data_IF_799486358168
#
_entry.id   IF_799486358168
#
_cell.length_a   1.000
_cell.length_b   1.000
_cell.length_c   1.000
_cell.angle_alpha   90.00
_cell.angle_beta   90.00
_cell.angle_gamma   90.00
#
_symmetry.space_group_name_H-M   'P 1'
#
loop_
_entity.id
_entity.type
_entity.pdbx_description
1 polymer ?
#
# COMPACT_ATOMS: atom_id res chain seq x y z
N UNK A 1 61.65 2.32 -22.31
CA UNK A 1 61.47 1.27 -21.02
C UNK A 1 60.53 1.91 -20.07
N UNK A 2 59.41 1.95 -19.26
CA UNK A 2 58.75 2.04 -18.07
C UNK A 2 58.31 3.46 -18.13
N UNK A 3 56.78 2.82 -18.77
CA UNK A 3 55.74 3.02 -17.63
C UNK A 3 55.17 4.93 -16.92
N UNK A 4 54.18 5.32 -17.81
CA UNK A 4 53.66 6.91 -16.81
C UNK A 4 52.26 6.24 -16.73
N UNK A 5 52.30 5.92 -15.23
CA UNK A 5 50.61 5.47 -14.77
C UNK A 5 50.77 5.89 -13.26
N UNK A 6 50.52 7.28 -12.50
CA UNK A 6 49.93 7.46 -11.55
C UNK A 6 48.77 6.43 -10.57
N UNK A 7 49.56 5.81 -9.85
CA UNK A 7 48.59 4.71 -8.78
C UNK A 7 47.30 5.35 -8.35
N UNK A 8 45.90 4.90 -8.43
CA UNK A 8 44.96 5.71 -7.79
C UNK A 8 45.12 5.47 -6.40
N UNK A 9 45.08 6.84 -5.70
CA UNK A 9 45.49 6.75 -4.53
C UNK A 9 43.62 6.64 -3.70
N UNK A 10 43.85 5.72 -3.13
CA UNK A 10 42.91 4.94 -2.22
C UNK A 10 41.25 5.72 -1.92
N UNK A 11 40.30 5.00 -2.72
CA UNK A 11 39.34 5.19 -2.36
C UNK A 11 38.59 5.52 -0.99
N UNK A 12 38.57 6.14 -0.65
CA UNK A 12 38.10 6.55 0.95
C UNK A 12 37.03 6.31 1.07
N UNK A 13 37.21 4.68 1.95
CA UNK A 13 35.36 4.40 2.73
C UNK A 13 35.06 5.35 3.52
N UNK A 14 34.13 6.29 2.88
CA UNK A 14 33.01 7.09 3.34
C UNK A 14 32.37 5.96 4.21
N UNK A 15 32.92 6.54 5.87
CA UNK A 15 32.15 5.47 6.53
C UNK A 15 30.53 6.33 6.80
N UNK A 16 29.90 5.69 5.80
CA UNK A 16 28.40 5.68 6.16
C UNK A 16 28.05 5.76 7.38
N UNK A 17 27.67 6.96 7.91
CA UNK A 17 26.99 6.45 9.26
C UNK A 17 25.81 5.67 9.10
N UNK A 18 25.86 4.51 10.26
CA UNK A 18 24.51 3.94 9.66
C UNK A 18 23.12 4.22 10.14
N UNK A 19 22.20 3.86 9.19
CA UNK A 19 21.23 4.45 9.47
C UNK A 19 20.48 4.04 10.46
N UNK A 20 19.86 5.13 12.03
CA UNK A 20 19.82 4.92 12.79
C UNK A 20 18.59 4.42 13.06
N UNK A 21 18.18 2.85 13.08
CA UNK A 21 17.07 2.69 13.05
C UNK A 21 15.98 2.46 14.44
N UNK A 22 15.79 3.41 14.36
CA UNK A 22 15.45 3.25 16.19
C UNK A 22 14.75 2.66 17.34
N UNK A 23 14.89 2.08 17.86
CA UNK A 23 14.46 1.03 19.05
C UNK A 23 12.61 2.00 18.98
N UNK A 24 11.82 0.91 18.43
CA UNK A 24 10.33 0.97 18.34
C UNK A 24 9.89 1.97 19.45
N UNK A 25 9.94 3.42 19.14
CA UNK A 25 9.18 4.64 19.21
C UNK A 25 7.72 4.46 19.04
N UNK A 26 6.82 4.46 19.32
CA UNK A 26 5.67 4.04 19.19
C UNK A 26 4.77 5.74 18.77
N UNK A 27 5.08 6.00 17.57
CA UNK A 27 4.40 7.32 17.25
C UNK A 27 3.02 6.66 17.18
N UNK A 28 2.52 7.69 17.73
CA UNK A 28 0.85 7.21 18.24
C UNK A 28 0.48 7.72 16.75
N UNK A 29 -0.69 6.98 16.32
CA UNK A 29 -1.81 7.32 15.59
C UNK A 29 -1.08 6.61 13.63
N UNK A 30 -0.71 5.20 13.54
CA UNK A 30 -1.35 5.00 12.28
C UNK A 30 -0.85 3.66 12.19
N UNK A 31 -1.85 2.73 11.41
CA UNK A 31 -1.85 1.40 10.90
C UNK A 31 -0.95 1.20 10.11
N UNK A 32 -0.19 -0.11 10.11
CA UNK A 32 0.50 -0.62 9.09
C UNK A 32 -0.03 -2.13 8.60
N UNK A 33 0.38 -1.77 7.17
CA UNK A 33 -0.46 -3.25 6.57
C UNK A 33 0.59 -4.00 5.95
N UNK A 34 1.89 -3.56 5.75
CA UNK A 34 2.79 -4.43 4.89
C UNK A 34 3.87 -4.60 5.50
N UNK A 35 5.00 -5.46 5.61
CA UNK A 35 6.15 -5.69 5.66
C UNK A 35 7.36 -5.88 4.71
N UNK A 36 8.53 -5.40 4.25
CA UNK A 36 9.58 -5.72 3.72
C UNK A 36 10.46 -6.02 4.90
N UNK A 37 11.33 -7.63 4.57
CA UNK A 37 12.15 -7.81 5.63
C UNK A 37 13.57 -7.66 4.50
N UNK A 38 14.19 -7.22 5.18
CA UNK A 38 16.25 -7.44 4.76
C UNK A 38 17.15 -8.36 5.63
N UNK A 39 18.15 -8.89 5.16
CA UNK A 39 18.75 -9.49 5.79
C UNK A 39 20.15 -8.09 6.37
N UNK A 40 20.24 -9.03 7.39
CA UNK A 40 21.74 -7.95 8.42
C UNK A 40 22.72 -8.67 9.03
N UNK A 41 23.83 -8.86 8.43
CA UNK A 41 24.36 -8.11 7.22
C UNK A 41 23.59 -8.48 6.01
N UNK A 42 23.65 -8.20 4.82
CA UNK A 42 23.46 -8.33 3.67
C UNK A 42 24.28 -9.52 3.55
N UNK A 43 23.56 -10.59 2.69
CA UNK A 43 24.22 -11.49 2.19
C UNK A 43 25.20 -11.32 1.14
N UNK A 44 24.91 -10.28 0.10
CA UNK A 44 25.67 -9.61 -1.04
C UNK A 44 26.76 -8.50 -0.44
N UNK A 45 27.93 -8.69 -0.08
CA UNK A 45 28.93 -8.04 1.08
C UNK A 45 29.08 -6.58 0.01
N UNK A 46 29.49 -6.11 -1.04
CA UNK A 46 29.69 -4.72 -1.69
C UNK A 46 28.68 -3.97 -1.99
N UNK A 47 27.64 -4.21 -2.10
CA UNK A 47 25.83 -3.90 -2.83
C UNK A 47 24.64 -3.33 -2.51
N UNK A 48 24.84 -4.74 -1.73
CA UNK A 48 23.65 -5.05 -0.99
C UNK A 48 23.02 -3.68 -0.11
N UNK A 49 23.92 -3.25 0.75
CA UNK A 49 23.78 -1.77 1.69
C UNK A 49 22.72 -0.58 0.79
N UNK A 50 23.48 -1.02 -0.58
CA UNK A 50 23.21 0.42 -1.48
C UNK A 50 21.56 0.15 -2.33
N UNK A 51 21.66 -1.06 -2.56
CA UNK A 51 20.41 -1.60 -2.70
C UNK A 51 19.18 -1.73 -2.15
N UNK A 52 19.22 -1.94 -0.68
CA UNK A 52 18.51 -1.46 0.32
C UNK A 52 17.67 -0.32 0.39
N UNK A 53 19.08 0.52 0.87
CA UNK A 53 18.74 1.77 0.48
C UNK A 53 17.83 2.99 -0.93
N UNK A 54 18.55 2.10 -1.82
CA UNK A 54 17.81 2.44 -3.13
C UNK A 54 16.05 1.87 -2.61
N UNK A 55 16.17 1.02 -2.64
CA UNK A 55 14.16 0.36 -2.44
C UNK A 55 13.36 1.17 -1.19
N UNK A 56 14.00 1.15 -0.37
CA UNK A 56 13.42 2.66 0.68
C UNK A 56 12.97 4.00 0.42
N UNK A 57 14.26 4.35 -0.65
CA UNK A 57 14.44 5.45 -1.73
C UNK A 57 13.23 5.59 -2.47
N UNK A 58 12.81 4.92 -3.43
CA UNK A 58 12.23 4.54 -4.33
C UNK A 58 10.46 4.55 -3.61
N UNK A 59 10.23 3.11 -2.05
CA UNK A 59 9.40 3.33 -1.53
C UNK A 59 8.49 4.54 -1.29
N UNK A 60 9.71 5.34 -0.41
CA UNK A 60 9.57 6.72 -0.21
C UNK A 60 9.28 7.72 -1.09
N UNK A 61 9.47 7.63 -2.45
CA UNK A 61 9.62 8.33 -3.37
C UNK A 61 8.05 7.97 -4.00
N UNK A 62 7.49 6.89 -4.13
CA UNK A 62 6.38 6.78 -4.12
C UNK A 62 5.01 7.48 -3.21
N UNK A 63 5.52 7.74 -2.03
CA UNK A 63 4.84 8.30 -1.50
C UNK A 63 4.07 7.10 -0.37
N UNK A 64 4.86 6.24 -0.19
CA UNK A 64 4.96 5.06 1.06
C UNK A 64 5.21 5.53 2.34
N UNK A 65 4.58 5.39 3.47
CA UNK A 65 5.29 5.37 4.88
C UNK A 65 5.97 4.89 5.28
N UNK A 66 6.96 4.26 5.72
CA UNK A 66 7.87 3.68 6.46
C UNK A 66 8.55 3.63 7.79
N UNK A 67 8.33 2.47 8.23
CA UNK A 67 9.16 2.55 9.71
C UNK A 67 9.89 1.17 9.81
N UNK A 68 11.27 1.74 9.87
CA UNK A 68 12.71 0.43 9.91
C UNK A 68 12.77 0.04 11.68
N UNK A 69 13.42 -0.96 11.68
CA UNK A 69 13.71 -1.83 13.11
C UNK A 69 13.96 -3.02 12.75
N UNK A 70 15.76 -3.05 13.83
CA UNK A 70 15.98 -4.38 13.78
C UNK A 70 14.98 -5.51 14.50
N UNK A 71 15.37 -7.05 14.50
CA UNK A 71 15.58 -8.03 14.92
C UNK A 71 15.99 -7.40 16.18
N UNK A 72 15.09 -8.67 17.39
CA UNK A 72 16.13 -8.83 18.78
C UNK A 72 17.61 -9.63 18.61
N UNK A 73 17.78 -10.03 17.23
CA UNK A 73 19.12 -11.05 17.36
C UNK A 73 19.65 -9.58 16.25
N UNK A 74 19.30 -8.57 15.70
CA UNK A 74 19.59 -7.72 15.04
C UNK A 74 20.58 -8.23 13.40
N UNK A 75 20.05 -9.55 13.57
CA UNK A 75 20.31 -10.53 11.79
C UNK A 75 19.04 -10.37 10.76
N UNK A 76 18.30 -9.47 11.22
CA UNK A 76 16.97 -8.86 10.02
C UNK A 76 16.72 -7.23 10.32
N UNK A 77 16.71 -6.81 8.77
CA UNK A 77 16.19 -5.26 9.54
C UNK A 77 14.66 -5.40 8.87
N UNK A 78 13.48 -5.25 9.85
CA UNK A 78 11.83 -4.90 9.14
C UNK A 78 11.42 -3.69 8.82
N UNK A 79 11.17 -3.41 7.66
CA UNK A 79 10.50 -2.50 6.74
C UNK A 79 8.80 -2.45 6.89
N UNK A 80 7.89 -1.94 8.42
CA UNK A 80 7.07 -1.73 7.98
C UNK A 80 6.65 -0.65 6.95
N UNK A 81 5.78 -0.68 6.25
CA UNK A 81 4.97 0.28 5.30
C UNK A 81 3.37 0.24 5.85
N UNK A 82 3.20 1.88 4.96
CA UNK A 82 1.77 2.05 4.74
C UNK A 82 1.73 3.02 4.58
N UNK A 83 0.40 3.28 3.54
CA UNK A 83 0.13 3.82 2.41
C UNK A 83 -0.97 4.79 2.74
N UNK A 84 -1.03 6.22 2.75
CA UNK A 84 -1.67 7.06 2.97
C UNK A 84 -3.16 6.95 2.36
N UNK A 85 -4.57 7.49 2.71
CA UNK A 85 -5.39 7.44 1.94
C UNK A 85 -5.64 7.93 0.83
N UNK A 86 -5.00 8.68 0.74
CA UNK A 86 -5.55 10.20 -0.62
C UNK A 86 -4.14 9.16 -1.43
N UNK A 87 -3.04 8.56 -1.67
CA UNK A 87 -2.47 7.52 -2.08
C UNK A 87 -3.43 6.57 -3.20
N UNK A 88 -4.20 5.74 -1.97
CA UNK A 88 -5.10 4.85 -2.07
C UNK A 88 -5.77 5.06 -2.92
N UNK A 89 -6.69 6.49 -2.81
CA UNK A 89 -7.71 6.96 -3.40
C UNK A 89 -7.35 6.96 -4.77
N UNK A 90 -6.17 7.37 -5.21
CA UNK A 90 -5.71 7.91 -6.53
C UNK A 90 -5.51 6.57 -7.34
N UNK A 91 -5.02 5.23 -6.64
CA UNK A 91 -4.44 4.26 -7.21
C UNK A 91 -5.39 3.43 -7.55
N UNK A 92 -6.75 3.30 -6.41
CA UNK A 92 -8.13 2.45 -6.75
C UNK A 92 -8.60 3.34 -7.91
N UNK A 93 -8.87 4.63 -8.13
CA UNK A 93 -9.60 5.10 -9.29
C UNK A 93 -8.67 5.06 -10.73
N UNK A 94 -7.37 5.11 -10.47
CA UNK A 94 -6.31 4.58 -11.90
C UNK A 94 -6.50 3.00 -12.37
N UNK A 95 -6.73 2.03 -11.47
CA UNK A 95 -6.92 0.57 -11.14
C UNK A 95 -8.52 0.24 -11.71
N UNK A 96 -9.24 1.39 -11.30
CA UNK A 96 -10.84 1.17 -11.38
C UNK A 96 -11.45 -0.26 -10.69
N UNK A 97 -11.17 0.31 -9.41
CA UNK A 97 -11.41 -0.69 -8.25
C UNK A 97 -12.96 -1.00 -8.21
N UNK A 98 -13.20 -1.98 -8.07
CA UNK A 98 -14.39 -2.49 -8.01
C UNK A 98 -15.15 -1.90 -6.43
N UNK A 99 -15.68 -0.78 -5.91
CA UNK A 99 -16.17 -1.39 -4.44
C UNK A 99 -17.44 -1.50 -4.01
N UNK A 100 -18.00 -1.75 -3.00
CA UNK A 100 -19.42 -1.93 -3.12
C UNK A 100 -19.92 -0.79 -2.96
N UNK A 101 -21.19 -0.60 -3.19
CA UNK A 101 -21.98 0.46 -2.86
C UNK A 101 -22.80 0.59 -1.57
N UNK A 102 -23.14 1.71 -0.99
CA UNK A 102 -24.26 1.44 0.43
C UNK A 102 -25.04 1.31 0.06
N UNK A 103 -25.87 -0.16 0.85
CA UNK A 103 -27.47 0.09 0.18
C UNK A 103 -28.07 0.95 0.52
N UNK A 104 -28.07 1.38 1.65
CA UNK A 104 -29.03 2.58 1.64
C UNK A 104 -29.33 3.93 1.32
N UNK A 105 -27.71 4.51 0.79
CA UNK A 105 -27.21 5.36 -0.37
C UNK A 105 -28.27 4.78 -1.73
N UNK A 106 -27.83 4.14 -1.77
CA UNK A 106 -28.96 3.37 -3.50
C UNK A 106 -30.22 3.44 -3.32
N UNK A 107 -31.01 2.58 -2.00
CA UNK A 107 -32.29 2.71 -1.46
C UNK A 107 -32.75 4.33 -1.93
N UNK A 108 -32.21 4.61 -1.45
CA UNK A 108 -32.33 6.39 -1.18
C UNK A 108 -32.38 7.22 -2.58
N UNK A 109 -31.12 6.79 -3.49
CA UNK A 109 -31.48 7.64 -5.15
C UNK A 109 -32.30 6.65 -5.78
N UNK A 110 -32.79 5.30 -5.91
CA UNK A 110 -33.99 4.76 -6.23
C UNK A 110 -35.10 5.68 -5.80
N UNK A 111 -35.32 5.77 -5.05
CA UNK A 111 -36.50 6.32 -4.21
C UNK A 111 -36.80 7.96 -4.90
N UNK A 112 -35.74 8.57 -4.74
CA UNK A 112 -35.74 10.04 -4.83
C UNK A 112 -35.50 10.37 -5.86
N UNK A 113 -34.63 9.39 -6.93
CA UNK A 113 -33.85 10.01 -7.99
C UNK A 113 -32.53 10.49 -7.70
N UNK A 114 -31.87 10.92 -9.15
CA UNK A 114 -30.39 12.16 -8.65
C UNK A 114 -30.55 13.06 -9.45
N UNK A 115 -31.30 14.45 -8.99
CA UNK A 115 -32.07 15.38 -9.66
C UNK A 115 -30.25 16.23 -10.49
N UNK A 116 -29.19 16.17 -9.70
CA UNK A 116 -27.90 16.80 -9.89
C UNK A 116 -27.72 16.34 -11.58
N UNK A 117 -28.29 15.05 -11.90
CA UNK A 117 -27.08 14.21 -13.06
C UNK A 117 -28.94 14.21 -14.18
N UNK A 118 -30.04 14.45 -13.64
CA UNK A 118 -30.96 14.37 -14.32
C UNK A 118 -31.55 12.92 -14.19
N UNK A 119 -31.63 12.66 -13.37
CA UNK A 119 -31.33 10.99 -12.78
C UNK A 119 -33.10 11.59 -12.43
N UNK A 120 -34.25 10.73 -13.29
CA UNK A 120 -35.78 10.76 -12.19
C UNK A 120 -35.42 9.40 -11.53
N UNK A 121 -36.60 9.52 -10.27
CA UNK A 121 -36.77 8.16 -9.62
C UNK A 121 -36.90 6.88 -10.21
N UNK A 122 -36.41 5.85 -9.66
CA UNK A 122 -37.27 4.38 -10.04
C UNK A 122 -37.05 3.73 -9.20
N UNK A 123 -37.92 3.55 -7.75
CA UNK A 123 -38.34 2.56 -7.04
C UNK A 123 -38.40 1.44 -7.58
N UNK A 124 -36.97 0.45 -6.78
CA UNK A 124 -37.33 -1.02 -6.72
C UNK A 124 -37.40 -1.48 -5.36
N UNK A 125 -38.23 -2.00 -5.57
CA UNK A 125 -39.35 -2.49 -4.72
C UNK A 125 -39.22 -4.59 -4.65
N UNK A 126 -38.94 -4.96 -3.18
CA UNK A 126 -38.73 -6.42 -3.15
C UNK A 126 -39.73 -7.12 -2.86
N UNK A 127 -41.24 -7.70 -3.85
CA UNK A 127 -41.98 -7.57 -3.49
C UNK A 127 -42.87 -9.17 -3.27
N UNK A 128 -41.68 -9.98 -3.83
CA UNK A 128 -41.60 -11.10 -3.66
C UNK A 128 -40.73 -12.07 -2.71
N UNK A 129 -39.75 -11.24 -2.32
CA UNK A 129 -38.81 -11.94 -1.17
C UNK A 129 -38.11 -13.10 -1.57
N UNK A 130 -38.10 -13.63 -2.78
CA UNK A 130 -37.71 -14.90 -3.26
C UNK A 130 -35.96 -15.25 -2.47
N UNK A 131 -35.18 -14.19 -2.51
CA UNK A 131 -33.82 -14.51 -1.89
C UNK A 131 -33.77 -13.63 -0.59
N UNK A 132 -32.51 -14.23 0.08
CA UNK A 132 -31.87 -13.61 1.69
C UNK A 132 -31.22 -12.20 0.89
N UNK A 133 -30.99 -11.71 -0.04
CA UNK A 133 -30.28 -10.57 -0.25
C UNK A 133 -31.75 -9.17 -0.91
N UNK A 134 -31.03 -8.17 -0.02
CA UNK A 134 -31.91 -6.94 -0.68
C UNK A 134 -31.43 -6.79 -2.35
N UNK A 135 -32.61 -6.00 -3.16
CA UNK A 135 -31.85 -5.61 -4.26
C UNK A 135 -30.55 -4.78 -4.29
N UNK A 136 -30.24 -4.10 -3.07
CA UNK A 136 -29.43 -2.96 -2.81
C UNK A 136 -28.39 -3.88 -2.53
N UNK A 137 -28.21 -5.04 -1.79
CA UNK A 137 -27.13 -5.37 -1.43
C UNK A 137 -26.32 -6.09 -2.44
N UNK A 138 -24.21 -5.98 -2.36
CA UNK A 138 -23.62 -6.74 -2.91
C UNK A 138 -23.83 -6.00 -4.33
N UNK A 139 -24.08 -4.65 -4.52
CA UNK A 139 -23.86 -3.45 -6.00
C UNK A 139 -22.19 -3.23 -5.93
N UNK A 140 -21.43 -3.41 -6.77
CA UNK A 140 -20.12 -2.83 -7.21
C UNK A 140 -20.28 -2.17 -8.26
N UNK A 141 -19.48 -0.78 -8.01
CA UNK A 141 -18.98 -0.04 -9.31
C UNK A 141 -17.94 0.44 -9.02
N UNK A 142 -17.00 0.53 -10.25
CA UNK A 142 -15.86 1.30 -10.46
C UNK A 142 -16.02 2.55 -9.56
N UNK A 143 -14.71 2.62 -8.61
CA UNK A 143 -13.85 3.64 -7.78
C UNK A 143 -13.85 5.06 -8.86
N UNK A 144 -14.52 6.32 -8.53
CA UNK A 144 -13.89 7.47 -8.76
C UNK A 144 -13.99 8.58 -7.29
N UNK A 145 -12.74 8.91 -7.31
CA UNK A 145 -12.17 10.46 -6.86
C UNK A 145 -12.98 11.50 -6.14
N UNK A 146 -14.17 11.55 -7.21
CA UNK A 146 -15.41 12.68 -7.43
C UNK A 146 -16.28 12.72 -6.10
N UNK A 147 -16.12 14.14 -5.57
CA UNK A 147 -17.33 14.31 -4.45
C UNK A 147 -18.32 14.05 -4.02
N UNK A 148 -19.20 14.44 -4.91
CA UNK A 148 -20.26 13.68 -4.84
C UNK A 148 -20.83 12.26 -5.22
N UNK A 149 -20.01 11.74 -5.46
CA UNK A 149 -19.55 10.29 -5.52
C UNK A 149 -19.16 9.63 -4.24
N UNK A 150 -18.62 10.32 -3.38
CA UNK A 150 -17.99 9.07 -1.97
C UNK A 150 -19.12 8.54 -0.70
N UNK A 151 -20.18 9.16 -0.99
CA UNK A 151 -21.34 8.75 -0.40
C UNK A 151 -21.79 7.37 -0.56
N UNK A 152 -21.79 6.92 -1.90
CA UNK A 152 -22.01 6.08 -2.80
C UNK A 152 -21.23 4.67 -2.35
N UNK A 153 -20.29 4.89 -1.83
CA UNK A 153 -19.41 3.99 -1.46
C UNK A 153 -19.46 3.62 0.08
N UNK A 154 -19.49 1.92 0.26
CA UNK A 154 -19.42 1.51 1.31
C UNK A 154 -18.35 1.45 2.47
N UNK A 155 -18.21 1.98 3.59
CA UNK A 155 -16.81 2.29 4.32
C UNK A 155 -16.30 0.78 5.02
N UNK A 156 -15.90 0.21 4.70
CA UNK A 156 -15.38 -1.21 5.10
C UNK A 156 -14.33 -1.18 5.82
N UNK A 157 -13.31 -0.40 5.82
CA UNK A 157 -12.03 -0.08 6.47
C UNK A 157 -12.02 0.19 7.71
N UNK A 158 -10.93 0.02 8.14
CA UNK A 158 -11.00 0.20 9.86
C UNK A 158 -10.89 1.50 10.34
N UNK A 159 -11.48 2.29 11.24
CA UNK A 159 -11.62 3.73 11.62
C UNK A 159 -12.48 4.53 10.59
N UNK A 160 -13.70 3.60 10.06
CA UNK A 160 -14.32 3.63 9.06
C UNK A 160 -13.58 4.60 7.66
N UNK A 161 -12.59 4.13 7.52
CA UNK A 161 -12.04 4.23 6.29
C UNK A 161 -12.62 3.26 4.98
N UNK A 162 -12.64 3.48 3.48
CA UNK A 162 -13.04 2.57 2.33
C UNK A 162 -12.19 1.86 2.68
N UNK A 163 -11.30 1.69 2.14
CA UNK A 163 -10.65 0.74 1.79
C UNK A 163 -10.60 -0.39 2.99
N UNK A 164 -11.17 -1.57 3.17
CA UNK A 164 -10.99 -3.19 3.55
C UNK A 164 -9.50 -3.00 3.96
N UNK A 165 -8.92 -4.14 5.09
CA UNK A 165 -7.53 -4.38 4.91
C UNK A 165 -7.23 -5.23 3.74
N UNK A 166 -7.68 -6.28 2.81
CA UNK A 166 -7.31 -6.61 1.66
C UNK A 166 -7.45 -5.51 0.79
N UNK A 167 -8.01 -4.64 0.62
CA UNK A 167 -7.90 -3.66 -0.09
C UNK A 167 -6.61 -2.90 -0.37
N UNK A 168 -5.88 -2.46 1.06
CA UNK A 168 -5.31 -1.75 1.46
C UNK A 168 -4.12 -2.62 1.04
N UNK A 169 -3.77 -3.64 1.36
CA UNK A 169 -2.60 -4.71 1.08
C UNK A 169 -2.51 -4.94 -0.41
N UNK A 170 -3.57 -5.11 -1.28
CA UNK A 170 -3.29 -5.28 -2.60
C UNK A 170 -3.39 -3.81 -3.30
N UNK A 171 -3.45 -2.78 -2.60
CA UNK A 171 -3.14 -0.94 -3.33
C UNK A 171 -2.11 -1.13 -2.66
N UNK A 172 -1.22 -1.66 -1.65
CA UNK A 172 0.16 -1.22 -1.07
C UNK A 172 1.07 -2.11 -2.44
N UNK A 173 1.00 -3.15 -2.44
CA UNK A 173 1.22 -4.28 -3.21
C UNK A 173 1.25 -3.84 -4.98
N UNK A 174 0.27 -3.34 -5.39
CA UNK A 174 0.67 -2.48 -6.73
C UNK A 174 0.94 -0.97 -6.73
N UNK A 175 1.24 -0.31 -5.59
CA UNK A 175 2.28 0.67 -5.36
C UNK A 175 4.35 0.63 -5.12
N UNK A 176 4.23 -0.61 -4.88
CA UNK A 176 5.64 -1.23 -4.60
C UNK A 176 5.91 -1.29 -6.26
N UNK A 177 5.25 -2.21 -6.96
CA UNK A 177 5.31 -3.11 -8.02
C UNK A 177 5.26 -2.06 -9.38
N UNK A 178 4.73 -1.33 -9.48
CA UNK A 178 3.88 -0.52 -10.34
C UNK A 178 4.76 0.81 -10.44
N UNK A 179 5.58 0.20 -11.88
CA UNK A 179 6.54 1.11 -12.72
C UNK A 179 6.89 2.43 -12.82
N UNK A 180 5.13 2.94 -13.31
CA UNK A 180 4.80 4.44 -13.49
C UNK A 180 4.61 5.34 -12.79
N UNK A 181 3.89 5.00 -11.94
CA UNK A 181 3.26 6.22 -10.77
C UNK A 181 3.93 5.62 -9.35
N UNK A 182 4.51 4.16 -9.32
CA UNK A 182 4.56 3.28 -7.82
C UNK A 182 6.13 3.38 -7.83
N UNK A 183 6.85 2.53 -7.21
CA UNK A 183 7.99 1.97 -6.30
C UNK A 183 9.10 1.43 -7.66
N UNK A 184 8.24 0.81 -8.63
CA UNK A 184 8.91 0.03 -9.67
C UNK A 184 9.42 -1.24 -9.50
N UNK A 185 9.09 -1.62 -7.70
CA UNK A 185 10.36 -3.13 -7.02
C UNK A 185 9.36 -4.14 -7.77
N UNK A 186 10.45 -5.59 -8.51
CA UNK A 186 10.05 -6.19 -8.79
C UNK A 186 10.15 -7.20 -7.26
N UNK A 187 9.42 -7.68 -6.56
CA UNK A 187 9.77 -8.36 -5.49
C UNK A 187 10.40 -9.50 -5.33
N UNK A 188 9.78 -10.49 -6.10
CA UNK A 188 10.49 -11.98 -6.82
C UNK A 188 11.56 -12.09 -7.00
N UNK A 189 11.91 -10.64 -7.95
CA UNK A 189 13.10 -10.83 -8.26
C UNK A 189 14.27 -10.49 -7.05
N UNK A 190 13.75 -9.32 -6.00
CA UNK A 190 14.75 -9.26 -4.95
C UNK A 190 14.69 -10.45 -4.43
N UNK A 191 13.73 -11.35 -4.22
CA UNK A 191 13.94 -12.52 -3.23
C UNK A 191 14.68 -13.60 -3.64
N UNK A 192 14.69 -13.92 -4.91
CA UNK A 192 16.04 -14.35 -5.75
C UNK A 192 16.84 -14.22 -5.59
N UNK A 193 17.25 -12.57 -5.86
CA UNK A 193 18.68 -12.19 -5.33
C UNK A 193 19.44 -12.06 -4.26
N UNK A 194 18.30 -12.38 -2.80
CA UNK A 194 18.14 -12.87 -1.58
C UNK A 194 18.54 -10.99 -0.99
N UNK A 195 18.15 -9.93 -1.53
CA UNK A 195 18.24 -8.67 -1.38
C UNK A 195 16.98 -8.60 -0.08
N UNK A 196 16.06 -8.87 -0.48
CA UNK A 196 15.28 -9.44 0.44
C UNK A 196 14.66 -10.78 0.92
N UNK A 197 14.54 -10.94 2.24
CA UNK A 197 14.40 -12.09 2.81
C UNK A 197 12.83 -12.57 2.65
N UNK A 198 11.81 -11.83 2.96
CA UNK A 198 10.26 -12.21 2.41
C UNK A 198 9.66 -10.60 2.33
N UNK A 199 8.50 -11.10 2.09
CA UNK A 199 7.55 -9.95 2.30
C UNK A 199 5.83 -10.63 2.72
N UNK A 200 5.18 -9.90 3.77
CA UNK A 200 3.85 -10.66 3.98
C UNK A 200 3.29 -9.10 4.50
N UNK A 201 1.87 -8.95 4.89
CA UNK A 201 1.04 -8.29 5.20
C UNK A 201 0.57 -8.21 6.74
N UNK A 202 0.53 -7.25 7.13
CA UNK A 202 0.64 -7.60 9.09
C UNK A 202 -1.61 -7.55 8.85
N UNK A 203 -1.35 -8.62 9.94
CA UNK A 203 -2.75 -9.14 10.29
C UNK A 203 -3.22 -7.93 11.39
N UNK A 204 -4.39 -7.97 11.57
CA UNK A 204 -5.08 -7.05 12.62
C UNK A 204 -5.42 -7.96 13.22
N UNK A 205 -5.54 -7.90 14.70
CA UNK A 205 -5.99 -9.09 16.14
C UNK A 205 -7.65 -8.89 16.39
N UNK A 206 -8.24 -7.43 15.94
CA UNK A 206 -9.62 -7.26 15.52
C UNK A 206 -10.32 -7.69 14.46
N UNK A 207 -9.87 -8.30 13.44
CA UNK A 207 -10.23 -8.99 12.28
C UNK A 207 -10.46 -10.13 12.31
N UNK A 208 -9.93 -10.90 13.48
CA UNK A 208 -9.89 -12.56 13.64
C UNK A 208 -11.45 -13.13 14.12
#
# INVERSE_FOLDING_TARGET
MADPYPQPQTAELRLRVPLDYGTSSSEAGGRWDYVIVFPNPPKHVIEASDERDTIINRLRGAGLRLRLFYSVGKELVFCKIRAPEELMRREAEVLKMHLQLDPTELRRASFNGIPEYGIAPFPIRDVKQTYRYSPFDYIFAPYFQARDLQHFYSRKGPNGSLFSSTDRIGLIEHIITNHQTGAGQDIDRLIYEEIIVETYPLHEEEER
#
